data_IF_295866355725
#
_entry.id   IF_295866355725
#
_cell.length_a   1.000
_cell.length_b   1.000
_cell.length_c   1.000
_cell.angle_alpha   90.00
_cell.angle_beta   90.00
_cell.angle_gamma   90.00
#
_symmetry.space_group_name_H-M   'P 1'
#
loop_
_entity.id
_entity.type
_entity.pdbx_description
1 polymer ?
#
# COMPACT_ATOMS: atom_id res chain seq x y z
N UNK A 1 83.98 9.89 -13.21
CA UNK A 1 82.97 8.71 -13.83
C UNK A 1 81.95 8.06 -12.60
N UNK A 2 80.78 9.04 -12.64
CA UNK A 2 79.54 8.35 -11.60
C UNK A 2 78.44 8.03 -12.36
N UNK A 3 78.14 6.85 -11.40
CA UNK A 3 76.89 5.78 -11.80
C UNK A 3 75.77 6.37 -12.18
N UNK A 4 75.02 5.53 -12.82
CA UNK A 4 74.14 5.44 -13.46
C UNK A 4 72.64 6.40 -12.56
N UNK A 5 72.15 6.97 -12.99
CA UNK A 5 70.53 7.39 -12.94
C UNK A 5 69.88 6.59 -13.31
N UNK A 6 68.79 5.76 -12.12
CA UNK A 6 67.00 5.42 -12.83
C UNK A 6 66.37 5.47 -11.69
N UNK A 7 65.59 6.41 -12.05
CA UNK A 7 64.57 7.01 -11.30
C UNK A 7 63.33 6.70 -11.87
N UNK A 8 62.05 6.35 -11.49
CA UNK A 8 60.68 6.17 -11.77
C UNK A 8 59.61 4.65 -12.13
N UNK A 9 59.24 4.64 -11.27
CA UNK A 9 57.51 4.65 -11.02
C UNK A 9 57.21 3.17 -11.28
N UNK A 10 56.33 2.43 -10.97
CA UNK A 10 55.02 2.65 -10.07
C UNK A 10 54.89 1.56 -9.30
N UNK A 11 53.99 1.57 -8.08
CA UNK A 11 53.26 0.52 -7.12
C UNK A 11 52.01 1.33 -6.50
N UNK A 12 51.59 1.28 -7.31
CA UNK A 12 49.82 0.81 -6.82
C UNK A 12 49.71 1.60 -5.76
N UNK A 13 49.07 2.84 -5.91
CA UNK A 13 48.16 3.63 -4.92
C UNK A 13 46.76 3.42 -5.29
N UNK A 14 46.17 2.62 -5.48
CA UNK A 14 44.58 2.67 -5.83
C UNK A 14 43.65 1.52 -5.05
N UNK A 15 43.99 0.94 -4.14
CA UNK A 15 42.98 0.07 -3.35
C UNK A 15 42.38 0.99 -2.06
N UNK A 16 41.95 2.05 -1.46
CA UNK A 16 41.72 2.35 -0.53
C UNK A 16 40.56 3.29 -0.65
N UNK A 17 40.07 3.66 -1.72
CA UNK A 17 38.70 4.53 -1.80
C UNK A 17 37.55 3.65 -2.03
N UNK A 18 37.46 2.27 -2.72
CA UNK A 18 36.45 1.26 -2.25
C UNK A 18 36.08 0.97 -1.36
N UNK A 19 37.31 0.73 -0.40
CA UNK A 19 37.06 0.51 1.12
C UNK A 19 36.23 1.07 2.14
N UNK A 20 36.72 2.88 1.46
CA UNK A 20 36.19 3.67 2.61
C UNK A 20 34.69 3.12 2.11
N UNK A 21 34.34 3.68 1.06
CA UNK A 21 32.87 3.63 0.75
C UNK A 21 31.79 2.47 1.10
N UNK A 22 32.64 1.13 1.16
CA UNK A 22 31.76 0.12 2.48
C UNK A 22 31.81 0.80 3.84
N UNK A 23 32.70 0.95 4.58
CA UNK A 23 32.90 1.21 6.01
C UNK A 23 31.89 2.47 6.31
N UNK A 24 31.87 3.20 4.96
CA UNK A 24 30.83 4.48 5.52
C UNK A 24 29.29 4.32 5.69
N UNK A 25 28.69 2.96 5.10
CA UNK A 25 27.74 2.56 4.85
C UNK A 25 27.28 1.50 6.03
N UNK A 26 28.56 1.17 6.96
CA UNK A 26 28.15 0.68 8.13
C UNK A 26 27.23 1.25 9.24
N UNK A 27 27.76 2.79 8.81
CA UNK A 27 27.43 3.48 10.47
C UNK A 27 26.07 3.79 10.74
N UNK A 28 25.34 3.42 9.22
CA UNK A 28 23.74 3.99 9.70
C UNK A 28 23.13 2.84 9.65
N UNK A 29 23.64 1.39 10.21
CA UNK A 29 22.55 0.04 10.31
C UNK A 29 21.91 0.44 11.71
N UNK A 30 21.30 1.13 12.14
CA UNK A 30 20.21 1.32 13.51
C UNK A 30 19.02 0.83 12.30
N UNK A 31 18.58 0.00 12.13
CA UNK A 31 17.18 -0.61 11.76
C UNK A 31 16.40 -0.77 10.25
N UNK A 32 17.35 -0.36 9.76
CA UNK A 32 16.58 -0.31 8.49
C UNK A 32 16.81 -1.86 7.07
N UNK A 33 15.60 -1.78 6.51
CA UNK A 33 15.21 -3.30 5.84
C UNK A 33 16.42 -2.65 3.89
N UNK A 34 17.68 -2.25 4.31
CA UNK A 34 18.10 -1.85 3.37
C UNK A 34 18.76 -2.71 2.04
N UNK A 35 18.93 -4.13 2.98
CA UNK A 35 19.78 -4.93 1.69
C UNK A 35 18.54 -5.42 0.75
N UNK A 36 17.01 -5.24 1.33
CA UNK A 36 16.35 -5.89 0.15
C UNK A 36 16.22 -4.90 -1.23
N UNK A 37 16.77 -4.07 -1.71
CA UNK A 37 16.94 -2.85 -2.13
C UNK A 37 18.05 -2.86 -3.12
N UNK A 38 19.39 -3.50 -2.67
CA UNK A 38 20.39 -3.68 -3.65
C UNK A 38 20.41 -4.63 -4.43
N UNK A 39 19.50 -6.29 -5.09
CA UNK A 39 19.64 -6.77 -5.97
C UNK A 39 18.19 -7.02 -6.13
N UNK A 40 17.33 -6.47 -6.97
CA UNK A 40 16.45 -6.10 -7.77
C UNK A 40 16.19 -6.79 -8.64
N UNK A 41 17.26 -7.34 -9.22
CA UNK A 41 17.41 -8.03 -10.62
C UNK A 41 17.33 -9.57 -10.93
N UNK A 42 18.11 -10.43 -9.52
CA UNK A 42 18.54 -11.53 -9.44
C UNK A 42 17.42 -12.66 -9.04
N UNK A 43 16.44 -11.98 -8.58
CA UNK A 43 15.60 -13.05 -7.92
C UNK A 43 14.33 -13.17 -8.87
N UNK A 44 13.81 -14.15 -9.69
CA UNK A 44 12.55 -13.96 -10.22
C UNK A 44 10.95 -13.79 -9.16
N UNK A 45 10.55 -12.88 -9.57
CA UNK A 45 9.25 -12.03 -8.52
C UNK A 45 8.45 -13.15 -8.52
N UNK A 46 7.93 -13.39 -9.92
CA UNK A 46 6.72 -14.24 -10.28
C UNK A 46 6.74 -15.36 -9.46
N UNK A 47 7.65 -16.56 -9.57
CA UNK A 47 8.13 -17.57 -8.35
C UNK A 47 7.37 -17.29 -7.17
N UNK A 48 8.14 -16.13 -6.33
CA UNK A 48 7.73 -15.92 -5.02
C UNK A 48 6.32 -15.37 -4.72
N UNK A 49 5.26 -14.57 -5.68
CA UNK A 49 4.31 -14.41 -5.63
C UNK A 49 3.12 -15.67 -5.76
N UNK A 50 3.65 -16.67 -6.58
CA UNK A 50 3.03 -18.30 -6.60
C UNK A 50 3.40 -19.04 -5.18
N UNK A 51 4.58 -18.70 -4.30
CA UNK A 51 4.78 -19.57 -3.23
C UNK A 51 3.68 -19.66 -2.31
N UNK A 52 4.26 -20.68 -1.70
CA UNK A 52 2.97 -21.21 -0.47
C UNK A 52 2.67 -20.25 0.67
N UNK A 53 4.53 -19.91 1.22
CA UNK A 53 5.32 -19.06 1.82
C UNK A 53 4.26 -17.90 1.76
N UNK A 54 3.96 -17.15 3.08
CA UNK A 54 3.59 -15.87 2.89
C UNK A 54 4.42 -14.96 3.24
N UNK A 55 5.80 -15.67 3.90
CA UNK A 55 7.14 -14.60 3.96
C UNK A 55 7.18 -14.21 2.23
N UNK A 56 7.65 -15.35 1.33
CA UNK A 56 8.38 -15.21 0.31
C UNK A 56 7.16 -14.64 -0.78
N UNK A 57 6.09 -14.52 -0.17
CA UNK A 57 5.05 -13.31 -1.56
C UNK A 57 5.64 -11.67 -0.39
N UNK A 58 5.26 -11.48 0.90
CA UNK A 58 5.73 -10.51 0.97
C UNK A 58 6.76 -9.62 0.98
N UNK A 59 8.12 -10.78 0.80
CA UNK A 59 9.48 -10.30 0.02
C UNK A 59 9.15 -9.66 -1.45
N UNK A 60 8.51 -10.67 -2.31
CA UNK A 60 7.90 -10.40 -3.68
C UNK A 60 7.23 -8.90 -3.79
N UNK A 61 6.10 -8.80 -3.04
CA UNK A 61 5.08 -7.62 -3.15
C UNK A 61 6.34 -6.19 -2.37
N UNK A 62 6.68 -6.59 -1.74
CA UNK A 62 7.66 -5.32 -1.54
C UNK A 62 9.00 -4.71 -2.04
N UNK A 63 9.17 -5.75 -2.56
CA UNK A 63 10.37 -5.22 -4.44
C UNK A 63 9.49 -5.10 -5.58
N UNK A 64 8.25 -5.48 -5.58
CA UNK A 64 7.08 -4.90 -6.30
C UNK A 64 6.64 -3.37 -6.25
N UNK A 65 5.96 -2.91 -4.92
CA UNK A 65 6.36 -1.67 -4.94
C UNK A 65 7.48 -0.60 -4.80
N UNK A 66 8.36 -1.29 -4.35
CA UNK A 66 9.82 -0.68 -4.54
C UNK A 66 9.99 0.02 -5.85
N UNK A 67 10.13 -1.21 -7.06
CA UNK A 67 10.09 -1.20 -8.34
C UNK A 67 8.77 0.15 -8.77
N UNK A 68 7.67 0.07 -8.14
CA UNK A 68 6.87 0.88 -8.37
C UNK A 68 7.26 2.52 -8.05
N UNK A 69 7.40 2.63 -7.07
CA UNK A 69 8.64 3.81 -6.18
C UNK A 69 9.49 4.67 -6.89
N UNK A 70 10.20 2.89 -7.75
CA UNK A 70 11.02 3.86 -8.62
C UNK A 70 11.00 4.39 -9.56
N UNK A 71 9.63 4.12 -9.95
CA UNK A 71 8.82 4.87 -11.58
C UNK A 71 8.94 3.28 -12.83
N UNK A 72 9.25 1.81 -12.10
CA UNK A 72 9.07 1.42 -13.19
C UNK A 72 7.85 1.01 -13.29
N UNK A 73 7.39 0.05 -14.10
CA UNK A 73 5.63 -0.08 -14.76
C UNK A 73 6.18 -1.75 -14.41
N UNK A 74 5.76 -2.42 -13.55
CA UNK A 74 5.21 -4.03 -13.25
C UNK A 74 4.19 -4.52 -12.95
N UNK A 75 3.12 -3.61 -14.00
CA UNK A 75 1.67 -4.57 -14.15
C UNK A 75 1.76 -5.65 -15.01
N UNK A 76 2.79 -6.19 -15.20
CA UNK A 76 2.64 -7.47 -16.09
C UNK A 76 2.70 -8.28 -15.01
N UNK A 77 2.55 -8.51 -13.63
CA UNK A 77 2.36 -9.23 -12.28
C UNK A 77 1.09 -8.91 -11.66
N UNK A 78 0.18 -8.09 -12.48
CA UNK A 78 -1.24 -7.97 -11.79
C UNK A 78 -1.98 -9.30 -11.44
N UNK A 79 -1.90 -10.00 -12.18
CA UNK A 79 -2.81 -11.39 -12.41
C UNK A 79 -2.10 -12.22 -10.81
N UNK A 80 -0.57 -12.65 -10.77
CA UNK A 80 0.06 -13.17 -9.67
C UNK A 80 -0.47 -12.30 -8.49
N UNK A 81 -0.68 -11.01 -8.38
CA UNK A 81 -1.28 -9.78 -7.25
C UNK A 81 -2.37 -10.51 -6.82
N UNK A 82 -3.58 -10.33 -7.80
CA UNK A 82 -5.13 -10.47 -7.65
C UNK A 82 -4.88 -11.91 -6.53
N UNK A 83 -4.36 -12.66 -7.22
CA UNK A 83 -4.74 -14.20 -6.82
C UNK A 83 -3.97 -14.02 -5.37
N UNK A 84 -3.03 -13.29 -4.38
CA UNK A 84 -2.88 -13.42 -3.34
C UNK A 84 -4.05 -12.05 -2.52
N UNK A 85 -5.10 -11.53 -3.29
CA UNK A 85 -5.93 -10.93 -2.51
C UNK A 85 -6.49 -11.23 -1.12
N UNK A 86 -7.02 -12.41 -1.16
CA UNK A 86 -7.61 -13.56 -0.85
C UNK A 86 -6.78 -13.86 0.59
N UNK A 87 -5.49 -13.48 0.60
CA UNK A 87 -4.68 -14.44 1.63
C UNK A 87 -5.17 -13.43 3.02
N UNK A 88 -4.95 -14.26 4.10
CA UNK A 88 -5.34 -14.34 5.53
C UNK A 88 -4.03 -13.42 6.29
N UNK A 89 -2.78 -13.46 5.56
CA UNK A 89 -1.72 -12.62 5.97
C UNK A 89 -2.14 -11.03 6.03
N UNK A 90 -1.99 -10.43 6.93
CA UNK A 90 -2.24 -8.86 6.96
C UNK A 90 -1.42 -8.40 6.24
N UNK A 91 0.12 -9.35 6.17
CA UNK A 91 0.86 -7.94 5.58
C UNK A 91 0.98 -8.01 3.87
N UNK A 92 1.14 -9.37 3.90
CA UNK A 92 0.45 -9.87 1.98
C UNK A 92 -1.07 -9.04 1.58
N UNK A 93 -1.81 -9.05 2.18
CA UNK A 93 -3.48 -8.29 2.47
C UNK A 93 -2.90 -6.62 1.91
N UNK A 94 -2.15 -6.36 2.89
CA UNK A 94 -1.73 -4.66 3.01
C UNK A 94 -1.54 -4.38 1.74
N UNK A 95 -0.02 -4.95 1.46
CA UNK A 95 1.10 -4.78 0.08
C UNK A 95 0.22 -5.16 -1.13
N UNK A 96 -0.79 -6.30 -0.97
CA UNK A 96 -1.84 -6.09 -2.40
C UNK A 96 -2.54 -4.79 -2.53
N UNK A 97 -3.21 -4.54 -1.22
CA UNK A 97 -4.03 -3.25 -1.59
C UNK A 97 -3.31 -2.23 -2.34
N UNK A 98 -2.04 -1.51 -1.27
CA UNK A 98 -1.41 -1.13 -2.21
C UNK A 98 -1.19 -1.18 -3.28
N UNK A 99 -0.63 -2.06 -4.19
CA UNK A 99 -0.62 -2.68 -5.71
C UNK A 99 -1.18 -2.23 -6.27
N UNK A 100 -2.91 -3.16 -6.17
CA UNK A 100 -4.11 -3.14 -6.68
C UNK A 100 -4.50 -1.10 -6.67
N UNK A 101 -3.91 -0.30 -5.46
CA UNK A 101 -4.61 1.01 -5.82
C UNK A 101 -3.88 2.27 -6.26
N UNK A 102 -2.72 1.87 -6.87
CA UNK A 102 -1.29 2.17 -8.26
C UNK A 102 -2.04 1.59 -9.75
N UNK A 103 -2.49 0.41 -9.66
CA UNK A 103 -2.79 -0.10 -10.63
C UNK A 103 -4.32 -0.22 -11.82
N UNK A 104 -5.34 -0.02 -10.61
CA UNK A 104 -6.70 -0.02 -10.75
C UNK A 104 -7.56 0.88 -11.96
N UNK A 105 -6.63 2.53 -12.30
CA UNK A 105 -6.94 3.15 -13.55
C UNK A 105 -6.54 2.62 -14.66
N UNK A 106 -5.32 1.55 -14.73
CA UNK A 106 -4.56 1.52 -15.64
C UNK A 106 -4.90 -0.28 -16.22
N UNK A 107 -5.60 -0.85 -15.06
CA UNK A 107 -6.29 -2.15 -15.61
C UNK A 107 -7.56 -2.26 -14.78
N UNK A 108 -8.63 -1.84 -15.00
CA UNK A 108 -9.73 -1.97 -14.57
C UNK A 108 -10.44 -3.26 -14.57
N UNK A 109 -10.14 -4.19 -15.71
CA UNK A 109 -10.69 -5.45 -15.41
C UNK A 109 -10.32 -6.45 -14.57
N UNK A 110 -8.99 -6.47 -14.24
CA UNK A 110 -8.22 -7.08 -13.50
C UNK A 110 -8.80 -6.53 -12.36
N UNK A 111 -8.28 -5.43 -12.23
CA UNK A 111 -8.97 -4.72 -10.73
C UNK A 111 -10.61 -5.49 -10.34
N UNK A 112 -11.68 -5.22 -10.83
CA UNK A 112 -12.66 -5.74 -10.34
C UNK A 112 -12.78 -6.77 -9.82
N UNK A 113 -12.12 -8.14 -10.64
CA UNK A 113 -11.64 -9.65 -9.82
C UNK A 113 -11.51 -9.15 -8.31
N UNK A 114 -10.74 -7.86 -7.82
CA UNK A 114 -10.23 -8.14 -6.57
C UNK A 114 -12.18 -7.75 -5.43
N UNK A 115 -12.84 -7.10 -5.90
CA UNK A 115 -13.97 -6.60 -5.44
C UNK A 115 -14.78 -7.08 -4.32
N UNK A 116 -14.89 -8.25 -4.80
CA UNK A 116 -15.95 -9.27 -4.13
C UNK A 116 -14.67 -9.96 -3.15
N UNK A 117 -13.43 -9.69 -2.86
CA UNK A 117 -12.52 -9.91 -1.52
C UNK A 117 -13.12 -9.00 -0.62
N UNK A 118 -12.66 -7.42 -1.48
CA UNK A 118 -12.72 -6.58 -0.53
C UNK A 118 -14.10 -6.41 0.27
N UNK A 119 -15.16 -7.33 -0.50
CA UNK A 119 -16.57 -6.83 0.36
C UNK A 119 -16.53 -7.99 1.36
N UNK A 120 -15.84 -8.64 1.27
CA UNK A 120 -16.03 -9.57 2.36
C UNK A 120 -15.19 -9.42 3.21
N UNK A 121 -13.93 -8.48 3.01
CA UNK A 121 -13.03 -8.14 4.03
C UNK A 121 -13.94 -6.91 5.47
N UNK A 122 -14.76 -5.99 4.50
CA UNK A 122 -15.92 -5.13 5.63
C UNK A 122 -16.72 -5.94 6.15
N UNK A 123 -16.20 -7.49 6.31
CA UNK A 123 -16.99 -8.28 7.49
C UNK A 123 -15.99 -8.62 8.38
N UNK A 124 -15.03 -8.71 7.99
CA UNK A 124 -13.24 -9.26 8.89
C UNK A 124 -13.98 -9.34 10.44
N UNK A 125 -13.33 -9.86 11.23
CA UNK A 125 -13.45 -9.45 12.99
C UNK A 125 -12.39 -8.18 13.08
N UNK A 126 -11.49 -8.16 12.43
CA UNK A 126 -10.61 -7.31 12.70
C UNK A 126 -10.68 -5.71 11.95
N UNK A 127 -11.14 -4.94 12.89
CA UNK A 127 -11.16 -3.41 12.49
C UNK A 127 -10.23 -3.31 11.38
N UNK A 128 -9.00 -3.41 11.32
CA UNK A 128 -7.91 -3.03 10.75
C UNK A 128 -8.23 -3.16 8.76
N UNK A 129 -8.69 -5.10 8.82
CA UNK A 129 -8.84 -4.93 7.88
C UNK A 129 -10.15 -4.53 7.04
N UNK A 130 -11.17 -4.25 7.57
CA UNK A 130 -12.32 -3.47 7.74
C UNK A 130 -12.39 -2.31 7.03
N UNK A 131 -11.32 -1.59 7.61
CA UNK A 131 -10.74 -0.10 7.69
C UNK A 131 -10.21 0.17 6.27
N UNK A 132 -9.29 -1.05 5.76
CA UNK A 132 -8.30 -0.94 4.65
C UNK A 132 -9.14 -1.47 3.35
N UNK A 133 -10.29 -2.01 4.02
CA UNK A 133 -11.15 -2.89 2.60
C UNK A 133 -11.84 -1.63 2.13
N UNK A 134 -12.33 -0.52 2.96
CA UNK A 134 -13.56 0.14 2.31
C UNK A 134 -12.37 1.87 2.25
N UNK A 135 -11.46 1.79 2.19
CA UNK A 135 -10.37 2.62 1.99
C UNK A 135 -9.58 2.50 0.85
N UNK A 136 -9.81 0.99 0.40
CA UNK A 136 -9.23 0.96 -0.57
C UNK A 136 -10.20 0.92 -2.13
N UNK A 137 -11.40 0.37 -1.61
CA UNK A 137 -12.71 0.03 -2.31
C UNK A 137 -12.83 1.91 -3.07
N UNK A 138 -13.32 2.45 -2.16
CA UNK A 138 -12.68 4.33 -2.05
C UNK A 138 -11.88 5.02 -3.00
N UNK A 139 -10.76 4.41 -2.52
CA UNK A 139 -9.61 4.72 -3.61
C UNK A 139 -9.44 4.14 -5.22
N UNK A 140 -10.10 3.20 -5.02
CA UNK A 140 -9.96 2.73 -6.57
C UNK A 140 -10.87 3.52 -7.21
N UNK A 141 -10.43 3.91 -8.25
CA UNK A 141 -11.34 5.53 -8.92
C UNK A 141 -12.13 4.60 -10.52
N UNK A 142 -13.15 3.91 -10.07
CA UNK A 142 -13.83 2.96 -11.23
C UNK A 142 -15.24 3.23 -10.88
N UNK A 143 -15.81 4.15 -11.33
CA UNK A 143 -17.17 4.47 -11.48
C UNK A 143 -18.64 3.47 -11.54
N UNK A 144 -17.98 2.43 -12.03
CA UNK A 144 -18.72 1.17 -11.76
C UNK A 144 -19.09 0.66 -10.60
N UNK A 145 -17.93 0.94 -10.34
CA UNK A 145 -18.10 0.06 -8.50
C UNK A 145 -18.64 1.27 -7.34
N UNK A 146 -19.21 2.57 -7.76
CA UNK A 146 -19.14 3.53 -6.50
C UNK A 146 -20.93 3.56 -5.88
N UNK A 147 -21.80 2.53 -6.57
CA UNK A 147 -22.86 2.11 -6.10
C UNK A 147 -22.37 1.07 -4.47
N UNK A 148 -21.19 0.55 -4.76
CA UNK A 148 -20.75 -0.75 -3.74
C UNK A 148 -20.23 0.10 -2.78
N UNK A 149 -19.61 0.43 -3.16
CA UNK A 149 -18.60 1.66 -2.36
C UNK A 149 -19.42 2.71 -1.20
N UNK A 150 -20.71 3.08 -1.64
CA UNK A 150 -21.57 3.72 -0.97
C UNK A 150 -22.49 3.20 -0.08
N UNK A 151 -22.66 1.56 -0.42
CA UNK A 151 -23.54 0.21 0.83
C UNK A 151 -21.87 0.31 1.62
N UNK A 152 -20.73 0.01 0.98
CA UNK A 152 -19.66 -0.22 2.07
C UNK A 152 -20.01 1.23 2.91
N UNK A 153 -19.40 2.30 2.97
CA UNK A 153 -19.27 3.36 3.24
C UNK A 153 -20.64 3.57 4.83
N UNK A 154 -21.38 3.40 4.31
CA UNK A 154 -23.11 3.05 4.87
C UNK A 154 -23.11 1.91 6.09
N UNK A 155 -22.41 0.97 6.00
CA UNK A 155 -21.84 -0.47 6.71
C UNK A 155 -21.26 0.28 7.28
N UNK A 156 -19.94 0.62 7.41
CA UNK A 156 -18.37 1.16 8.12
C UNK A 156 -18.55 2.78 8.34
N UNK A 157 -19.97 3.39 8.79
CA UNK A 157 -20.34 4.17 9.35
C UNK A 157 -21.18 3.70 10.76
N UNK A 158 -21.86 2.52 10.17
CA UNK A 158 -22.56 2.24 11.96
C UNK A 158 -21.40 0.85 12.40
N UNK A 159 -19.77 1.35 12.13
CA UNK A 159 -19.24 0.30 12.32
C UNK A 159 -19.23 0.07 14.42
N UNK A 160 -18.82 -0.83 14.82
CA UNK A 160 -18.58 -0.43 16.60
C UNK A 160 -17.25 0.15 17.02
N UNK A 161 -16.50 -0.04 15.73
CA UNK A 161 -14.79 0.55 15.91
C UNK A 161 -14.93 1.99 15.48
N UNK A 162 -14.67 2.65 16.24
CA UNK A 162 -13.96 4.64 16.14
C UNK A 162 -13.49 4.85 14.92
N UNK A 163 -12.20 3.65 14.96
CA UNK A 163 -10.94 3.73 13.74
C UNK A 163 -12.13 3.53 12.25
N UNK A 164 -13.05 2.66 12.53
CA UNK A 164 -13.53 2.20 10.92
C UNK A 164 -14.79 3.48 10.64
N UNK A 165 -15.49 4.26 11.65
CA UNK A 165 -16.26 4.97 11.45
C UNK A 165 -15.62 6.44 10.77
N UNK A 166 -14.10 6.62 11.33
CA UNK A 166 -13.24 7.32 10.99
C UNK A 166 -13.04 7.41 9.75
N UNK A 167 -12.42 6.43 8.93
CA UNK A 167 -12.25 5.59 7.75
C UNK A 167 -13.56 5.71 6.70
N UNK A 168 -14.85 5.42 7.19
CA UNK A 168 -16.09 5.99 6.62
C UNK A 168 -16.01 7.09 5.78
N UNK A 169 -15.67 8.45 7.03
CA UNK A 169 -15.88 9.59 7.18
C UNK A 169 -14.91 10.39 5.93
N UNK A 170 -13.67 9.85 6.32
CA UNK A 170 -12.82 10.09 4.80
C UNK A 170 -13.06 9.31 3.44
N UNK A 171 -13.25 8.82 3.59
CA UNK A 171 -14.16 8.13 2.18
C UNK A 171 -15.63 8.76 1.27
N UNK A 172 -15.87 9.37 1.84
CA UNK A 172 -17.13 10.37 2.17
C UNK A 172 -17.08 11.30 0.85
N UNK A 173 -16.09 12.01 0.51
CA UNK A 173 -15.10 12.83 -0.92
C UNK A 173 -14.92 12.03 -2.06
N UNK A 174 -14.48 10.74 -1.62
CA UNK A 174 -14.50 9.51 -2.86
C UNK A 174 -15.59 9.43 -3.63
N UNK A 175 -16.19 9.02 -2.77
CA UNK A 175 -17.52 8.17 -3.33
C UNK A 175 -18.67 9.73 -3.87
N UNK A 176 -18.19 11.07 -3.33
CA UNK A 176 -19.31 11.79 -3.87
C UNK A 176 -18.88 11.66 -5.69
N UNK A 177 -17.06 11.64 -5.44
CA UNK A 177 -16.49 12.05 -6.79
C UNK A 177 -17.10 10.58 -7.94
N UNK A 178 -16.96 9.85 -7.28
CA UNK A 178 -17.44 7.93 -8.27
C UNK A 178 -18.88 8.27 -8.77
N UNK A 179 -19.64 8.78 -7.77
CA UNK A 179 -21.19 9.15 -8.05
C UNK A 179 -21.88 10.43 -8.61
N UNK A 180 -20.76 11.09 -9.37
CA UNK A 180 -21.31 11.65 -10.32
C UNK A 180 -22.03 11.94 -11.73
N UNK A 181 -21.91 10.21 -12.07
CA UNK A 181 -22.56 9.76 -12.97
C UNK A 181 -24.27 9.58 -13.45
N UNK A 182 -24.41 8.72 -12.02
CA UNK A 182 -25.92 8.29 -11.62
C UNK A 182 -26.24 8.89 -9.94
N UNK A 183 -27.41 9.22 -10.03
CA UNK A 183 -27.94 9.47 -9.15
C UNK A 183 -28.20 10.81 -7.94
N UNK A 184 -27.90 11.74 -8.55
CA UNK A 184 -28.01 13.05 -7.75
C UNK A 184 -28.79 12.80 -6.31
N UNK A 185 -29.61 11.76 -6.47
CA UNK A 185 -30.92 11.95 -4.93
C UNK A 185 -30.51 10.67 -3.83
N UNK A 186 -29.44 10.27 -4.23
CA UNK A 186 -29.13 9.48 -3.04
C UNK A 186 -28.65 9.80 -1.74
N UNK A 187 -27.66 11.31 -1.99
CA UNK A 187 -27.36 11.88 -1.23
C UNK A 187 -28.12 13.05 -0.65
N UNK A 188 -28.83 12.38 -0.01
CA UNK A 188 -29.63 13.10 0.92
C UNK A 188 -29.05 13.14 2.23
N UNK A 189 -28.35 14.85 2.52
CA UNK A 189 -27.55 14.80 3.36
C UNK A 189 -27.60 15.08 4.98
N UNK A 190 -28.86 14.40 5.59
CA UNK A 190 -29.25 14.08 6.78
C UNK A 190 -28.65 12.81 8.12
N UNK A 191 -28.35 11.80 7.30
CA UNK A 191 -27.95 11.00 7.96
C UNK A 191 -26.76 10.58 8.56
N UNK A 192 -25.38 11.56 7.40
CA UNK A 192 -24.16 11.40 7.61
C UNK A 192 -24.10 12.14 8.30
N UNK A 193 -24.45 13.83 8.47
CA UNK A 193 -24.35 14.85 9.46
C UNK A 193 -24.63 14.30 11.31
N UNK A 194 -25.54 14.04 11.07
CA UNK A 194 -26.42 13.40 12.60
C UNK A 194 -25.17 12.52 12.85
N UNK A 195 -24.18 11.65 12.37
CA UNK A 195 -23.48 10.65 12.36
C UNK A 195 -22.51 11.08 13.13
N UNK A 196 -22.33 12.29 12.12
CA UNK A 196 -20.89 13.13 12.78
C UNK A 196 -21.05 14.11 14.21
N UNK A 197 -22.05 14.64 14.01
CA UNK A 197 -22.56 16.00 15.12
C UNK A 197 -22.71 14.85 16.70
N UNK A 198 -23.24 13.38 16.93
CA UNK A 198 -23.15 13.10 17.61
C UNK A 198 -21.44 12.36 18.07
N UNK A 199 -20.62 11.81 17.48
CA UNK A 199 -19.38 11.56 17.88
C UNK A 199 -18.17 12.89 18.03
N UNK A 200 -18.54 13.91 17.32
CA UNK A 200 -17.93 14.85 17.91
C UNK A 200 -18.08 15.52 18.89
N UNK A 201 -19.32 15.59 19.81
CA UNK A 201 -20.04 16.43 20.56
C UNK A 201 -19.41 15.54 21.79
N UNK A 202 -19.51 13.57 21.88
CA UNK A 202 -18.87 13.21 22.69
C UNK A 202 -17.50 13.26 22.94
N UNK A 203 -17.03 13.52 22.01
CA UNK A 203 -15.47 13.44 22.05
C UNK A 203 -14.53 15.26 22.92
N UNK A 204 -15.68 15.88 22.53
CA UNK A 204 -15.42 17.71 22.98
C UNK A 204 -15.75 17.45 24.73
N UNK A 205 -16.89 16.79 25.06
CA UNK A 205 -17.90 17.41 26.29
C UNK A 205 -16.87 15.82 27.34
N UNK A 206 -16.33 15.35 27.12
CA UNK A 206 -15.24 14.18 27.79
C UNK A 206 -13.91 14.44 28.02
N UNK A 207 -13.46 15.59 27.45
CA UNK A 207 -12.01 16.12 27.64
C UNK A 207 -12.30 17.52 28.44
N UNK A 208 -13.53 18.01 28.30
CA UNK A 208 -13.99 18.93 29.75
C UNK A 208 -14.02 18.99 30.79
N UNK A 209 -14.52 17.14 31.16
CA UNK A 209 -14.79 17.01 32.10
C UNK A 209 -13.92 16.03 33.16
N UNK A 210 -12.59 15.50 32.79
CA UNK A 210 -11.75 14.99 33.39
C UNK A 210 -10.89 15.94 33.37
#
# INVERSE_FOLDING_TARGET
MNASISTSRDHKFGATAETLSKASTMVFQIGTDAHLYDDLDDISIAPLLDSKFDSEKCEALKRLLALIAQGFDVSNYFPQVVKNVASQSLEVKKLVYLYLLHYAEKRPNEALLSINCFQKDLGDPNPLVRAWALRTMAGIRLHVIGPLVLVAVGKCARDPSVYVRKCAASALPKVHDLCLEEHTSAIEEVHLIDLFLYDYFCFHVIHHLL
#
